data_IF_715812735424
#
_entry.id   IF_715812735424
#
_cell.length_a   1.000
_cell.length_b   1.000
_cell.length_c   1.000
_cell.angle_alpha   90.00
_cell.angle_beta   90.00
_cell.angle_gamma   90.00
#
_symmetry.space_group_name_H-M   'P 1'
#
loop_
_entity.id
_entity.type
_entity.pdbx_description
1 polymer ?
#
# COMPACT_ATOMS: atom_id res chain seq x y z
N UNK A 1 22.88 24.87 -10.37
CA UNK A 1 21.34 24.27 -10.81
C UNK A 1 20.39 24.37 -9.75
N UNK A 2 19.30 25.36 -10.11
CA UNK A 2 18.13 25.07 -8.91
C UNK A 2 17.62 23.79 -9.25
N UNK A 3 17.45 22.97 -7.91
CA UNK A 3 16.66 21.62 -7.91
C UNK A 3 15.45 22.19 -7.93
N UNK A 4 14.45 21.82 -8.96
CA UNK A 4 12.96 21.72 -9.16
C UNK A 4 12.39 20.36 -8.92
N UNK A 5 12.15 20.55 -8.04
CA UNK A 5 11.03 19.38 -7.71
C UNK A 5 10.13 19.37 -8.44
N UNK A 6 9.58 17.61 -8.60
CA UNK A 6 8.20 17.83 -9.39
C UNK A 6 7.11 17.22 -8.50
N UNK A 7 5.91 17.68 -8.59
CA UNK A 7 4.48 17.81 -8.35
C UNK A 7 4.43 15.40 -8.19
N UNK A 8 4.37 14.75 -6.73
CA UNK A 8 4.54 13.24 -7.06
C UNK A 8 2.78 13.14 -7.54
N UNK A 9 2.09 13.70 -7.59
CA UNK A 9 0.66 13.51 -8.66
C UNK A 9 0.41 13.43 -9.49
N UNK A 10 1.10 14.98 -10.29
CA UNK A 10 0.64 15.61 -11.71
C UNK A 10 1.95 16.00 -12.21
N UNK A 11 2.81 15.70 -11.80
CA UNK A 11 4.32 16.48 -12.30
C UNK A 11 4.86 17.58 -12.70
N UNK A 12 3.78 18.58 -12.29
CA UNK A 12 4.10 20.09 -12.13
C UNK A 12 5.43 20.39 -11.32
N UNK A 13 6.07 21.71 -11.41
CA UNK A 13 7.51 22.16 -11.16
C UNK A 13 7.07 22.36 -10.15
N UNK A 14 7.29 22.12 -8.67
CA UNK A 14 7.65 23.10 -7.63
C UNK A 14 8.88 23.19 -6.66
N UNK A 15 8.86 24.48 -5.65
CA UNK A 15 9.66 24.47 -5.04
C UNK A 15 10.30 23.35 -4.25
N UNK A 16 11.77 23.67 -3.90
CA UNK A 16 12.41 22.25 -3.46
C UNK A 16 12.27 22.04 -1.78
N UNK A 17 11.27 23.32 -1.13
CA UNK A 17 10.42 22.85 -0.11
C UNK A 17 9.20 21.95 -0.16
N UNK A 18 8.62 22.06 -1.60
CA UNK A 18 7.45 20.98 -1.44
C UNK A 18 7.37 19.87 -2.09
N UNK A 19 5.68 19.30 -1.88
CA UNK A 19 5.77 17.89 -2.30
C UNK A 19 4.85 17.72 -3.01
N UNK A 20 4.07 18.40 -3.20
CA UNK A 20 2.36 18.57 -3.78
C UNK A 20 2.51 20.24 -4.33
N UNK A 21 1.88 20.17 -5.51
CA UNK A 21 1.72 21.55 -6.35
C UNK A 21 0.39 22.16 -5.91
N UNK A 22 -0.71 21.63 -5.49
CA UNK A 22 -2.22 21.71 -4.56
C UNK A 22 -2.04 20.75 -3.82
N UNK A 23 -3.39 21.86 -2.86
CA UNK A 23 -4.30 20.65 -1.50
C UNK A 23 -4.94 19.84 -2.67
N UNK A 24 -5.34 19.61 -3.49
CA UNK A 24 -6.30 18.53 -4.37
C UNK A 24 -4.63 17.68 -4.91
N UNK A 25 -4.13 18.13 -5.13
CA UNK A 25 -3.26 16.88 -5.24
C UNK A 25 -2.26 16.14 -3.89
N UNK A 26 -2.24 16.47 -3.04
CA UNK A 26 -2.13 15.83 -1.63
C UNK A 26 -3.23 14.75 -1.22
N UNK A 27 -4.72 15.36 -1.87
CA UNK A 27 -5.71 14.58 -0.93
C UNK A 27 -5.87 13.26 -1.92
N UNK A 28 -5.51 13.30 -3.59
CA UNK A 28 -5.44 12.50 -4.32
C UNK A 28 -4.84 11.17 -3.80
N UNK A 29 -3.05 11.90 -3.51
CA UNK A 29 -2.19 11.17 -3.00
C UNK A 29 -2.37 10.56 -2.18
N UNK A 30 -3.01 10.53 -0.54
CA UNK A 30 -3.29 10.41 0.44
C UNK A 30 -4.64 9.53 0.15
N UNK A 31 -5.25 9.62 -0.39
CA UNK A 31 -6.80 8.89 -1.06
C UNK A 31 -6.13 7.67 -1.29
N UNK A 32 -5.16 7.19 -2.49
CA UNK A 32 -4.14 6.41 -3.21
C UNK A 32 -3.90 5.72 -1.98
N UNK A 33 -2.60 6.25 -0.91
CA UNK A 33 -2.49 6.12 -0.44
C UNK A 33 -3.11 4.82 0.99
N UNK A 34 -4.09 5.73 0.99
CA UNK A 34 -5.33 5.22 2.11
C UNK A 34 -5.55 3.48 1.65
N UNK A 35 -6.21 3.54 0.21
CA UNK A 35 -6.49 2.53 -0.97
C UNK A 35 -5.51 1.79 -1.01
N UNK A 36 -3.89 1.63 -1.09
CA UNK A 36 -3.64 0.76 -0.78
C UNK A 36 -3.02 0.28 0.58
N UNK A 37 -3.50 0.91 1.48
CA UNK A 37 -2.80 0.82 3.23
C UNK A 37 -3.93 -0.84 3.04
N UNK A 38 -5.38 -0.46 2.80
CA UNK A 38 -6.65 -0.75 2.88
C UNK A 38 -6.65 -2.22 1.98
N UNK A 39 -6.03 -2.56 1.05
CA UNK A 39 -5.66 -3.26 0.05
C UNK A 39 -4.68 -4.36 0.45
N UNK A 40 -2.80 -3.68 1.18
CA UNK A 40 -2.12 -4.41 1.57
C UNK A 40 -2.54 -5.24 2.91
N UNK A 41 -3.74 -4.39 3.90
CA UNK A 41 -4.05 -4.87 4.81
C UNK A 41 -5.21 -6.42 4.83
N UNK A 42 -5.99 -5.65 3.87
CA UNK A 42 -6.37 -7.66 2.99
C UNK A 42 -5.70 -8.73 3.00
N UNK A 43 -4.85 -8.75 1.78
CA UNK A 43 -3.93 -9.20 1.36
C UNK A 43 -3.30 -10.22 2.44
N UNK A 44 -2.75 -9.37 3.73
CA UNK A 44 -2.33 -9.85 4.48
C UNK A 44 -3.22 -11.15 5.52
N UNK A 45 -4.56 -10.48 5.27
CA UNK A 45 -5.94 -11.47 5.95
C UNK A 45 -5.82 -12.10 5.07
N UNK A 46 -5.84 -12.50 4.18
CA UNK A 46 -6.56 -13.26 3.28
C UNK A 46 -5.03 -14.77 3.29
N UNK A 47 -3.93 -14.67 3.27
CA UNK A 47 -2.43 -15.09 3.35
C UNK A 47 -2.94 -15.90 4.87
N UNK A 48 -2.86 -14.96 5.76
CA UNK A 48 -3.00 -15.78 7.28
C UNK A 48 -4.22 -16.69 7.08
N UNK A 49 -5.14 -16.90 6.63
CA UNK A 49 -6.01 -17.32 6.58
C UNK A 49 -5.71 -18.53 5.53
N UNK A 50 -4.68 -18.49 4.28
CA UNK A 50 -4.49 -19.60 3.61
C UNK A 50 -3.22 -20.12 4.37
N UNK A 51 -2.42 -19.69 5.32
CA UNK A 51 -1.74 -20.70 5.64
C UNK A 51 -2.21 -21.23 6.58
N UNK A 52 -3.02 -20.20 7.39
CA UNK A 52 -3.87 -21.49 9.14
C UNK A 52 -4.93 -22.42 8.36
N UNK A 53 -5.24 -22.42 7.66
CA UNK A 53 -5.75 -23.23 6.43
C UNK A 53 -5.33 -24.71 5.94
N UNK A 54 -3.91 -24.30 5.53
CA UNK A 54 -3.10 -25.45 5.22
C UNK A 54 -1.84 -26.18 6.10
N UNK A 55 -2.08 -25.41 7.15
CA UNK A 55 -1.50 -26.06 8.58
C UNK A 55 -2.35 -27.01 9.07
N UNK A 56 -3.81 -26.24 9.09
CA UNK A 56 -4.78 -27.24 9.64
C UNK A 56 -5.10 -28.50 8.76
N UNK A 57 -5.10 -28.71 7.77
CA UNK A 57 -4.79 -29.90 7.14
C UNK A 57 -3.93 -31.06 6.45
N UNK A 58 -2.33 -29.93 7.20
CA UNK A 58 -1.13 -31.50 7.32
C UNK A 58 -1.36 -31.83 9.24
N UNK A 59 -2.08 -30.78 9.99
CA UNK A 59 -1.89 -31.66 11.50
C UNK A 59 -3.39 -32.54 11.22
N UNK A 60 -4.50 -31.97 10.40
CA UNK A 60 -5.41 -33.80 10.49
C UNK A 60 -5.20 -34.45 9.57
N UNK A 61 -4.12 -34.22 8.26
CA UNK A 61 -3.48 -35.29 7.51
C UNK A 61 -2.44 -36.12 8.87
N UNK A 62 -1.97 -35.71 9.46
CA UNK A 62 -0.83 -36.30 10.22
C UNK A 62 -1.41 -36.65 11.76
N UNK A 63 -2.67 -36.40 12.36
CA UNK A 63 -3.67 -37.48 12.80
C UNK A 63 -3.54 -38.21 12.52
N UNK A 64 -4.20 -38.34 11.31
CA UNK A 64 -5.16 -39.77 10.84
C UNK A 64 -4.40 -40.94 10.23
N UNK A 65 -2.60 -40.56 10.13
CA UNK A 65 -1.68 -41.66 9.66
C UNK A 65 -0.79 -41.72 11.25
#
# INVERSE_FOLDING_TARGET
>A
MVDHRHCVTCGKAIPPDKKFCSEECRMKYEEARMRERRMRKMLWIIYAVMIGALLIMIMLRGMIH
#
